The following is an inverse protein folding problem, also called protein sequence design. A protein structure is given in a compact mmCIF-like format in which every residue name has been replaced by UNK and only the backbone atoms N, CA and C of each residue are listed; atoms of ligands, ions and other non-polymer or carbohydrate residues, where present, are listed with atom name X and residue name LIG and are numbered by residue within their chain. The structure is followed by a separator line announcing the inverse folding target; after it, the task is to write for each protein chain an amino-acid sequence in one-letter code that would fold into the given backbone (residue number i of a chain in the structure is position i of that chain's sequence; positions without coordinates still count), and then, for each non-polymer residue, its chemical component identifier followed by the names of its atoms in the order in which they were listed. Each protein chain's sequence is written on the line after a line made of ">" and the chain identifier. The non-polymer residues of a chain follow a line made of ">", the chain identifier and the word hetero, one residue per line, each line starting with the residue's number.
data_IF_187398662194
#
_entry.id   IF_187398662194
#
_cell.length_a   1.000
_cell.length_b   1.000
_cell.length_c   1.000
_cell.angle_alpha   90.00
_cell.angle_beta   90.00
_cell.angle_gamma   90.00
#
_symmetry.space_group_name_H-M   'P 1'
#
loop_
_entity.id
_entity.type
_entity.pdbx_description
1 polymer ?
#
# COMPACT_ATOMS: atom_id res chain seq x y z
N UNK A 1 0.02 17.43 -16.22
CA UNK A 1 -0.63 16.14 -16.29
C UNK A 1 -1.81 16.28 -15.86
N UNK A 2 -2.89 16.53 -15.40
CA UNK A 2 -4.55 16.50 -15.43
C UNK A 2 -5.60 16.46 -16.69
N UNK A 3 -4.88 17.49 -17.04
CA UNK A 3 -5.68 18.23 -18.59
C UNK A 3 -4.98 16.55 -19.88
N UNK A 4 -3.96 16.26 -19.36
CA UNK A 4 -3.69 15.41 -20.57
C UNK A 4 -4.37 13.66 -20.46
N UNK A 5 -4.51 13.30 -18.93
CA UNK A 5 -5.46 12.89 -19.17
C UNK A 5 -6.82 12.44 -18.84
N UNK A 6 -7.21 13.30 -18.53
CA UNK A 6 -8.68 13.90 -18.82
C UNK A 6 -9.32 13.51 -20.59
N UNK A 7 -8.53 14.17 -21.12
CA UNK A 7 -8.26 14.25 -22.51
C UNK A 7 -8.21 12.98 -23.56
N UNK A 8 -7.99 11.56 -23.05
CA UNK A 8 -7.61 10.79 -22.85
C UNK A 8 -8.60 9.64 -22.21
N UNK A 9 -9.52 10.08 -21.55
CA UNK A 9 -10.18 9.40 -20.81
C UNK A 9 -9.26 7.92 -20.30
N UNK A 10 -8.25 8.69 -19.18
CA UNK A 10 -7.17 7.40 -18.84
C UNK A 10 -7.54 7.44 -17.19
N UNK A 11 -7.82 8.36 -16.39
CA UNK A 11 -8.73 8.71 -15.27
C UNK A 11 -9.25 9.45 -14.97
N UNK A 12 -10.37 9.13 -13.86
CA UNK A 12 -11.05 9.91 -13.36
C UNK A 12 -11.59 10.43 -12.02
N UNK A 13 -11.52 12.21 -11.58
CA UNK A 13 -11.94 11.79 -10.25
C UNK A 13 -13.52 12.40 -10.00
N UNK A 14 -14.63 11.68 -9.59
CA UNK A 14 -15.85 11.91 -9.15
C UNK A 14 -15.93 12.48 -7.93
N UNK A 15 -15.79 13.74 -7.29
CA UNK A 15 -15.82 14.02 -6.45
C UNK A 15 -17.12 14.30 -5.59
N UNK A 16 -18.25 14.35 -6.42
CA UNK A 16 -19.27 14.54 -6.22
C UNK A 16 -19.87 13.76 -6.03
N UNK A 17 -19.93 12.51 -7.29
CA UNK A 17 -20.80 11.46 -7.03
C UNK A 17 -20.23 9.96 -5.34
N UNK A 18 -19.05 9.68 -5.79
CA UNK A 18 -18.04 8.77 -4.86
C UNK A 18 -17.10 9.52 -4.06
N UNK A 19 -17.22 10.69 -3.88
CA UNK A 19 -16.08 11.57 -2.73
C UNK A 19 -14.93 11.86 -3.27
N UNK A 20 -14.18 12.87 -2.73
CA UNK A 20 -12.77 12.93 -3.11
C UNK A 20 -12.04 12.24 -2.91
N UNK A 21 -11.02 12.11 -3.73
CA UNK A 21 -9.79 11.27 -3.34
C UNK A 21 -9.69 10.38 -4.41
N UNK A 22 -10.93 9.80 -4.80
CA UNK A 22 -11.01 8.37 -5.42
C UNK A 22 -10.60 8.54 -7.02
N UNK A 23 -9.55 7.32 -7.23
CA UNK A 23 -9.53 7.84 -8.50
C UNK A 23 -10.12 6.18 -9.40
N UNK A 24 -11.09 6.93 -9.80
CA UNK A 24 -11.54 6.12 -11.29
C UNK A 24 -10.85 5.54 -12.63
N UNK A 25 -9.98 4.52 -12.90
CA UNK A 25 -9.25 4.10 -13.46
C UNK A 25 -10.45 3.54 -14.91
N UNK A 26 -10.00 4.30 -15.73
CA UNK A 26 -11.04 3.90 -17.24
C UNK A 26 -10.18 2.77 -18.15
N UNK A 27 -11.07 2.08 -18.83
CA UNK A 27 -9.90 0.82 -19.11
C UNK A 27 -9.00 1.35 -19.91
N UNK A 28 -8.70 2.70 -20.38
CA UNK A 28 -7.25 2.56 -21.26
C UNK A 28 -6.23 3.00 -20.08
N UNK A 29 -6.80 3.32 -19.07
CA UNK A 29 -6.10 3.73 -17.51
C UNK A 29 -5.48 2.31 -17.18
N UNK A 30 -6.52 1.24 -17.05
CA UNK A 30 -6.63 0.35 -16.56
C UNK A 30 -5.39 -0.93 -17.24
N UNK A 31 -5.60 -0.62 -18.71
CA UNK A 31 -4.51 -0.97 -19.17
C UNK A 31 -3.15 -0.63 -19.02
N UNK A 32 -3.10 0.51 -18.98
CA UNK A 32 -1.75 1.36 -18.45
C UNK A 32 -1.27 1.06 -17.13
N UNK A 33 -1.85 0.53 -15.98
CA UNK A 33 -1.51 0.24 -14.71
C UNK A 33 -1.35 -1.07 -14.72
N UNK A 34 -2.27 -1.77 -15.57
CA UNK A 34 -1.64 -3.48 -15.54
C UNK A 34 -0.81 -3.43 -16.08
N UNK A 35 -0.23 -3.04 -17.16
CA UNK A 35 1.14 -3.10 -17.64
C UNK A 35 2.33 -2.88 -16.82
N UNK A 36 2.33 -1.61 -16.15
CA UNK A 36 3.11 -1.20 -14.72
C UNK A 36 3.03 -1.97 -13.58
N UNK A 37 2.76 -2.39 -13.44
CA UNK A 37 1.84 -3.41 -12.31
C UNK A 37 2.85 -5.14 -12.46
N UNK A 38 2.55 -6.02 -13.70
CA UNK A 38 3.30 -7.06 -14.53
C UNK A 38 4.70 -6.66 -14.34
N UNK A 39 4.75 -5.16 -14.91
CA UNK A 39 6.60 -5.13 -14.99
C UNK A 39 6.91 -5.19 -13.83
N UNK A 40 6.53 -4.42 -12.47
CA UNK A 40 6.98 -4.37 -11.30
C UNK A 40 6.96 -5.78 -10.85
N UNK A 41 6.16 -6.68 -10.84
CA UNK A 41 5.53 -8.29 -10.26
C UNK A 41 7.03 -8.71 -10.96
N UNK A 42 7.43 -8.88 -12.02
CA UNK A 42 7.84 -9.66 -12.59
C UNK A 42 9.15 -9.33 -12.14
N UNK A 43 9.76 -7.94 -12.37
CA UNK A 43 11.49 -8.05 -11.51
C UNK A 43 11.20 -8.47 -9.82
N UNK A 44 10.20 -8.13 -9.11
CA UNK A 44 10.32 -8.55 -8.26
C UNK A 44 10.70 -10.06 -8.18
N UNK A 45 9.92 -10.77 -8.45
CA UNK A 45 10.06 -12.26 -8.85
C UNK A 45 11.64 -12.72 -9.24
N UNK A 46 11.62 -12.17 -9.84
CA UNK A 46 13.25 -12.31 -10.67
C UNK A 46 13.83 -12.22 -9.99
N UNK A 47 13.96 -11.15 -8.66
CA UNK A 47 15.09 -10.70 -7.85
C UNK A 47 15.02 -11.48 -6.80
N UNK A 48 13.72 -12.69 -6.23
CA UNK A 48 13.39 -13.24 -5.14
C UNK A 48 12.54 -13.34 -4.29
N UNK A 49 11.72 -11.77 -4.42
CA UNK A 49 11.00 -11.08 -3.70
C UNK A 49 9.33 -12.26 -3.61
N UNK A 50 8.83 -12.38 -2.60
CA UNK A 50 7.46 -13.38 -2.30
C UNK A 50 6.27 -12.47 -2.23
N UNK A 51 5.60 -12.35 -3.38
CA UNK A 51 4.20 -11.69 -4.18
C UNK A 51 3.07 -11.74 -2.37
N UNK A 52 2.78 -10.97 -1.69
CA UNK A 52 1.42 -11.44 -1.06
C UNK A 52 0.57 -10.45 -1.77
N UNK A 53 -0.95 -10.80 -0.93
CA UNK A 53 -1.99 -9.92 -0.68
C UNK A 53 -2.91 -10.00 0.39
N UNK A 54 -3.11 -9.09 1.04
CA UNK A 54 -3.04 -8.79 2.36
C UNK A 54 -4.73 -8.23 2.43
N UNK A 55 -5.49 -8.20 3.05
CA UNK A 55 -6.61 -7.55 3.66
C UNK A 55 -6.63 -6.46 3.60
N UNK A 56 -7.88 -5.45 3.13
CA UNK A 56 -8.15 -4.13 2.92
C UNK A 56 -8.85 -3.23 4.88
N UNK A 57 -9.45 -4.69 5.34
CA UNK A 57 -9.52 -4.09 6.90
C UNK A 57 -9.18 -5.18 8.00
N UNK A 58 -8.82 -4.31 9.30
CA UNK A 58 -8.24 -4.94 10.29
C UNK A 58 -9.12 -5.15 11.70
N UNK A 59 -8.60 -5.88 12.18
CA UNK A 59 -9.34 -5.18 13.85
C UNK A 59 -8.99 -4.19 14.43
N UNK A 60 -8.98 -3.47 15.01
CA UNK A 60 -8.51 -1.88 15.68
C UNK A 60 -7.38 -2.31 16.19
N UNK A 61 -7.34 -3.62 16.99
CA UNK A 61 -6.71 -3.82 18.36
C UNK A 61 -4.79 -4.73 17.19
N UNK A 62 -5.03 -4.76 16.40
CA UNK A 62 -4.30 -4.83 15.29
C UNK A 62 -2.95 -3.09 15.22
N UNK A 63 -4.14 -2.58 15.06
CA UNK A 63 -3.46 -0.98 14.56
C UNK A 63 -3.15 -0.55 16.36
N UNK A 64 -3.41 -0.74 16.94
CA UNK A 64 -3.29 -0.67 18.76
C UNK A 64 -1.79 -1.29 18.96
N UNK A 65 -1.40 -2.02 19.01
CA UNK A 65 -0.08 -2.85 19.18
C UNK A 65 0.70 -2.95 17.84
N UNK A 66 0.76 -2.16 16.65
CA UNK A 66 1.43 -1.88 16.12
C UNK A 66 2.07 -0.65 16.88
N UNK A 67 1.46 0.69 17.37
CA UNK A 67 1.77 1.67 17.66
C UNK A 67 1.04 2.80 16.62
N UNK A 68 0.66 2.25 15.34
CA UNK A 68 -0.18 3.06 14.69
C UNK A 68 -1.18 4.08 15.18
N UNK A 69 -2.52 3.92 15.69
CA UNK A 69 -3.14 4.76 16.23
C UNK A 69 -3.35 5.37 17.13
N UNK A 70 -1.87 5.39 17.63
CA UNK A 70 -1.29 6.65 18.89
C UNK A 70 -0.81 8.34 17.76
N UNK A 71 -0.14 7.52 16.41
CA UNK A 71 0.13 8.46 15.52
C UNK A 71 -0.21 9.11 14.91
N UNK A 72 -0.79 7.95 14.10
CA UNK A 72 -1.96 7.86 12.69
C UNK A 72 -3.33 8.32 12.69
N UNK A 73 -4.21 8.72 14.22
CA UNK A 73 -5.51 8.54 14.23
C UNK A 73 -6.19 9.53 13.44
N UNK A 74 -5.47 11.32 13.35
CA UNK A 74 -6.04 11.90 12.74
C UNK A 74 -5.65 11.79 11.03
N UNK A 75 -5.01 11.00 10.88
CA UNK A 75 -4.66 10.31 9.28
C UNK A 75 -5.43 9.18 8.97
N UNK A 76 -6.21 8.70 9.68
CA UNK A 76 -6.81 6.98 9.30
C UNK A 76 -8.49 7.30 9.46
N UNK A 77 -9.06 6.38 8.84
CA UNK A 77 -10.69 6.48 8.87
C UNK A 77 -11.17 5.91 10.15
N UNK A 78 -12.64 6.64 10.27
CA UNK A 78 -13.25 6.09 11.54
C UNK A 78 -13.40 4.67 11.32
N UNK A 79 -13.56 3.98 12.66
CA UNK A 79 -13.42 3.03 12.79
C UNK A 79 -15.04 2.36 12.62
N UNK A 80 -15.01 1.19 11.85
CA UNK A 80 -16.16 0.35 11.62
C UNK A 80 -16.68 -0.01 12.79
N UNK A 81 -17.70 -0.46 13.24
CA UNK A 81 -18.73 -1.28 14.30
C UNK A 81 -19.20 -2.62 13.34
N UNK A 82 -18.41 -3.78 13.87
CA UNK A 82 -18.78 -5.17 12.72
C UNK A 82 -19.48 -6.29 14.21
N UNK A 83 -20.53 -6.14 14.58
CA UNK A 83 -20.50 -8.12 15.88
C UNK A 83 -19.73 -7.14 16.91
N UNK A 84 -20.34 -5.86 17.27
CA UNK A 84 -19.13 -5.55 18.65
C UNK A 84 -17.96 -5.51 18.52
N UNK A 85 -17.59 -5.58 17.70
CA UNK A 85 -15.89 -5.82 17.22
C UNK A 85 -15.26 -3.88 16.60
N UNK A 86 -14.40 -3.47 16.82
CA UNK A 86 -14.17 -2.66 16.12
C UNK A 86 -13.10 -2.69 15.09
N UNK A 87 -13.44 -2.68 13.80
CA UNK A 87 -12.33 -2.71 12.58
C UNK A 87 -12.01 -1.27 11.54
N UNK A 88 -11.12 -1.42 11.08
CA UNK A 88 -9.86 0.00 10.71
C UNK A 88 -10.04 -0.30 9.27
N UNK A 89 -9.89 0.28 8.54
CA UNK A 89 -8.99 0.44 6.92
C UNK A 89 -8.01 0.56 6.95
N UNK A 90 -7.08 0.04 6.28
CA UNK A 90 -5.66 0.10 6.52
C UNK A 90 -4.96 1.32 6.10
N UNK A 91 -4.12 2.25 7.04
CA UNK A 91 -3.55 3.04 6.78
C UNK A 91 -1.96 2.71 5.85
N UNK A 92 -1.60 1.46 6.40
CA UNK A 92 -0.24 0.87 5.77
C UNK A 92 -0.47 -1.13 5.77
N UNK A 93 0.82 -1.13 5.02
CA UNK A 93 0.39 -2.58 4.47
C UNK A 93 1.85 -3.32 6.07
N UNK A 94 2.39 -2.37 6.34
CA UNK A 94 3.27 -3.19 7.53
C UNK A 94 2.79 -4.46 8.79
N UNK A 95 1.76 -3.99 9.10
CA UNK A 95 1.13 -5.01 10.31
C UNK A 95 0.88 -6.25 9.88
N UNK A 96 0.31 -6.50 8.61
CA UNK A 96 0.23 -7.57 7.61
C UNK A 96 0.80 -8.14 7.21
N UNK A 97 2.29 -7.77 6.83
CA UNK A 97 3.60 -8.65 6.52
C UNK A 97 4.06 -9.00 7.83
N UNK A 98 3.76 -8.38 8.69
CA UNK A 98 4.42 -9.07 10.27
C UNK A 98 3.84 -10.06 10.45
N UNK A 99 2.27 -10.14 10.75
CA UNK A 99 1.38 -10.94 10.61
C UNK A 99 1.91 -12.38 10.00
N UNK A 100 1.78 -12.48 8.59
CA UNK A 100 2.38 -13.44 7.37
C UNK A 100 3.92 -14.17 8.31
N UNK A 101 4.60 -12.87 8.32
CA UNK A 101 6.09 -13.53 8.90
C UNK A 101 5.77 -14.28 10.11
N UNK A 102 4.95 -13.90 11.34
CA UNK A 102 4.77 -14.62 12.66
C UNK A 102 4.12 -15.91 12.52
N UNK A 103 3.28 -16.19 11.24
CA UNK A 103 2.64 -17.19 11.29
C UNK A 103 3.13 -18.82 11.22
N UNK A 104 4.48 -18.53 10.97
CA UNK A 104 5.23 -20.23 10.99
C UNK A 104 6.88 -19.68 11.94
N UNK A 105 7.27 -20.44 12.45
CA UNK A 105 8.57 -20.36 12.85
C UNK A 105 9.40 -19.94 12.28
N UNK A 106 10.89 -19.43 11.84
CA UNK A 106 11.77 -19.05 10.73
C UNK A 106 12.94 -19.77 11.04
N UNK A 107 13.81 -20.41 10.67
CA UNK A 107 15.16 -21.28 10.56
C UNK A 107 15.68 -19.25 10.17
N UNK A 108 17.06 -19.41 10.42
CA UNK A 108 17.79 -18.94 10.60
C UNK A 108 18.75 -19.10 8.49
N UNK A 109 18.53 -20.03 7.97
CA UNK A 109 18.89 -20.47 6.90
C UNK A 109 17.72 -19.26 5.57
N UNK A 110 16.46 -19.71 6.33
CA UNK A 110 15.20 -18.76 5.30
C UNK A 110 15.99 -17.32 4.80
N UNK A 111 16.87 -16.85 6.10
CA UNK A 111 17.03 -15.38 5.72
C UNK A 111 18.14 -14.69 4.32
N UNK A 112 17.90 -14.11 3.79
CA UNK A 112 17.03 -12.83 3.94
C UNK A 112 15.20 -13.41 3.38
N UNK A 113 14.41 -12.95 4.09
CA UNK A 113 12.92 -13.27 3.73
C UNK A 113 12.58 -12.19 3.19
N UNK A 114 12.36 -11.73 1.52
CA UNK A 114 11.54 -10.64 0.93
C UNK A 114 10.64 -10.46 0.92
N UNK A 115 9.35 -9.96 1.21
CA UNK A 115 7.96 -9.97 1.03
C UNK A 115 7.71 -8.36 0.08
N UNK A 116 6.72 -8.70 -0.58
CA UNK A 116 6.02 -7.45 -1.90
C UNK A 116 4.79 -7.82 -1.93
N UNK A 117 3.72 -6.88 -1.86
CA UNK A 117 2.42 -6.31 -1.87
C UNK A 117 2.49 -4.89 -2.89
N UNK A 118 1.78 -4.87 -3.49
CA UNK A 118 1.03 -3.83 -4.19
C UNK A 118 -0.40 -3.39 -3.63
N UNK A 119 -0.25 -2.84 -2.57
CA UNK A 119 -1.37 -2.71 -1.35
C UNK A 119 -2.48 -1.83 -1.24
N UNK A 120 -3.26 -1.83 -1.97
CA UNK A 120 -4.08 -0.25 -1.71
C UNK A 120 -4.44 -0.28 -0.30
N UNK A 121 -3.54 1.39 -0.22
CA UNK A 121 -4.29 2.01 1.73
C UNK A 121 -4.69 2.97 1.42
N UNK A 122 -5.35 3.20 2.59
CA UNK A 122 -6.77 4.04 2.51
C UNK A 122 -5.90 5.01 3.85
N UNK A 123 -5.99 6.44 3.54
CA UNK A 123 -5.46 7.56 4.26
C UNK A 123 -6.39 8.96 4.12
N UNK A 124 -6.81 9.01 5.56
CA UNK A 124 -7.43 10.59 5.55
C UNK A 124 -6.58 11.72 5.56
N UNK A 125 -6.45 12.95 4.37
CA UNK A 125 -6.06 13.44 3.90
C UNK A 125 -7.22 14.88 3.83
N UNK A 126 -6.61 16.20 4.73
CA UNK A 126 -7.49 17.20 4.55
C UNK A 126 -7.66 17.94 3.30
N UNK A 127 -8.93 18.44 2.57
CA UNK A 127 -8.92 18.64 1.97
C UNK A 127 -8.41 19.55 0.61
N UNK A 128 -7.59 20.84 1.72
CA UNK A 128 -6.91 21.93 1.17
C UNK A 128 -5.41 21.62 0.44
N UNK A 129 -5.31 20.48 0.13
CA UNK A 129 -3.43 20.01 -0.86
C UNK A 129 -4.03 19.49 -2.13
N UNK A 130 -5.34 19.30 -2.35
CA UNK A 130 -5.34 18.59 -4.25
C UNK A 130 -4.16 18.97 -5.25
N UNK A 131 -3.20 17.75 -5.69
CA UNK A 131 -2.55 17.82 -6.83
C UNK A 131 -2.94 16.59 -7.61
N UNK A 132 -4.10 16.33 -8.43
CA UNK A 132 -4.13 15.44 -9.52
C UNK A 132 -3.73 13.99 -8.76
N UNK A 133 -2.75 13.06 -10.25
CA UNK A 133 -2.82 11.48 -9.50
C UNK A 133 -1.40 12.15 -8.29
N UNK A 134 -0.71 12.84 -8.12
CA UNK A 134 -0.05 12.96 -7.06
C UNK A 134 0.24 13.03 -6.28
N UNK A 135 -1.17 13.97 -5.47
CA UNK A 135 -1.38 13.81 -4.18
C UNK A 135 -3.05 14.30 -3.83
N UNK A 136 -3.60 13.13 -4.16
CA UNK A 136 -5.33 12.81 -3.99
C UNK A 136 -5.72 13.28 -2.48
N UNK A 137 -5.37 15.00 -1.98
CA UNK A 137 -5.59 14.63 -0.92
C UNK A 137 -7.33 15.40 -1.04
N UNK A 138 -8.11 14.22 -0.93
CA UNK A 138 -9.57 14.54 -0.36
C UNK A 138 -10.39 13.32 0.10
N UNK A 139 -10.91 13.04 1.69
CA UNK A 139 -11.07 12.10 1.73
C UNK A 139 -11.24 10.49 1.45
N UNK A 140 -10.24 10.51 0.59
CA UNK A 140 -9.87 9.19 0.61
C UNK A 140 -9.02 8.97 -0.44
N UNK A 141 -7.45 8.78 -0.18
CA UNK A 141 -6.36 8.63 -0.81
C UNK A 141 -6.68 6.51 -1.52
N UNK A 142 -6.84 6.77 -1.72
CA UNK A 142 -6.39 5.27 -2.45
C UNK A 142 -5.10 4.84 -3.29
N UNK A 143 -3.97 5.06 -2.36
CA UNK A 143 -3.02 4.47 -3.11
C UNK A 143 -2.63 2.83 -3.48
N UNK A 144 -2.34 2.49 -4.72
CA UNK A 144 -1.42 1.40 -4.70
C UNK A 144 -0.34 1.68 -4.17
N UNK A 145 -0.13 1.23 -3.22
CA UNK A 145 1.77 1.65 -3.00
C UNK A 145 2.54 0.26 -3.00
N UNK A 146 3.64 0.46 -3.57
CA UNK A 146 4.66 -0.42 -3.90
C UNK A 146 5.40 -0.92 -2.54
N UNK A 147 4.67 -1.85 -1.51
CA UNK A 147 5.42 -2.37 -0.49
C UNK A 147 6.20 -3.46 -0.19
N UNK A 148 7.55 -2.98 0.12
CA UNK A 148 8.31 -4.20 0.26
C UNK A 148 8.66 -4.51 1.65
N UNK A 149 8.92 -5.32 2.40
CA UNK A 149 9.63 -5.83 3.51
C UNK A 149 10.49 -6.88 3.43
N UNK A 150 11.52 -6.87 4.07
CA UNK A 150 12.77 -7.63 4.09
C UNK A 150 12.97 -7.74 5.51
N UNK A 151 12.63 -9.24 5.67
CA UNK A 151 13.49 -9.61 7.22
C UNK A 151 14.68 -10.49 6.98
N UNK A 152 15.49 -9.63 7.32
CA UNK A 152 16.94 -10.02 7.19
C UNK A 152 17.61 -10.07 8.55
N UNK A 153 19.13 -10.70 9.30
CA UNK A 153 19.89 -10.75 10.13
C UNK A 153 20.34 -9.75 10.11
N UNK A 154 21.26 -9.15 11.23
CA UNK A 154 21.61 -8.31 11.43
C UNK A 154 22.99 -7.28 10.78
N UNK A 155 23.60 -8.68 9.95
CA UNK A 155 24.80 -8.63 8.96
C UNK A 155 24.64 -8.62 7.38
N UNK A 156 23.23 -8.85 7.49
CA UNK A 156 23.13 -8.95 5.92
C UNK A 156 22.45 -7.53 5.69
N UNK A 157 22.19 -6.55 6.72
CA UNK A 157 21.53 -5.14 6.38
C UNK A 157 22.08 -4.79 5.21
N UNK A 158 23.23 -4.47 5.24
CA UNK A 158 24.20 -3.65 4.16
C UNK A 158 23.88 -3.88 2.92
N UNK A 159 23.90 -5.43 2.53
CA UNK A 159 23.63 -6.64 1.42
C UNK A 159 22.22 -6.24 0.67
N UNK A 160 21.39 -5.96 2.01
CA UNK A 160 19.90 -5.51 1.31
C UNK A 160 19.29 -4.39 0.92
N UNK A 161 20.46 -3.42 1.80
CA UNK A 161 20.02 -1.82 1.59
C UNK A 161 20.92 -1.96 -0.20
N UNK A 162 21.66 -2.41 -0.49
CA UNK A 162 22.48 -2.19 -1.77
C UNK A 162 21.31 -2.96 -2.65
N UNK A 163 20.82 -4.00 -2.45
CA UNK A 163 19.78 -4.96 -3.61
C UNK A 163 18.63 -3.63 -3.74
N UNK A 164 18.00 -3.36 -2.88
CA UNK A 164 17.43 -2.23 -2.63
C UNK A 164 17.61 -0.91 -3.49
N UNK A 165 19.10 -0.47 -3.66
CA UNK A 165 19.28 0.16 -4.31
C UNK A 165 19.23 0.06 -5.64
N UNK A 166 20.09 -1.20 -6.36
CA UNK A 166 20.19 -1.13 -7.20
C UNK A 166 18.88 -1.96 -8.67
N UNK A 167 17.91 -1.54 -7.43
CA UNK A 167 16.38 -1.86 -8.20
C UNK A 167 15.91 -0.48 -8.90
N UNK A 168 16.50 1.12 -8.26
CA UNK A 168 16.22 1.77 -8.33
C UNK A 168 17.09 2.78 -10.02
N UNK A 169 17.80 2.20 -10.34
CA UNK A 169 18.95 2.38 -11.24
C UNK A 169 18.47 1.63 -12.29
#
# INVERSE_FOLDING_TARGET
>A
MRILALNIFIVEFSQNDAGGGLVFWHPKGAIVRHVMEDLWKKIHIERGYNLLYTPHVAKANLWQISGHLDYYKENMYDQMNVEDELYQLRPMNCPYHILVYRKKPHSYHEFPIQVVELGTVYRYELSGSLHGLFRVGGFTQDLLQDDAHIFCLEDQIKDEIKGVLDLTE
#
